data_IF_332803786146
#
_entry.id   IF_332803786146
#
_cell.length_a   1.000
_cell.length_b   1.000
_cell.length_c   1.000
_cell.angle_alpha   90.00
_cell.angle_beta   90.00
_cell.angle_gamma   90.00
#
_symmetry.space_group_name_H-M   'P 1'
#
loop_
_entity.id
_entity.type
_entity.pdbx_description
1 polymer ?
#
# COMPACT_ATOMS: atom_id res chain seq x y z
N UNK A 1 -8.07 -45.49 12.49
CA UNK A 1 -8.25 -44.14 12.35
C UNK A 1 -9.11 -43.15 11.82
N UNK A 2 -9.16 -41.92 12.66
CA UNK A 2 -10.04 -41.33 12.94
C UNK A 2 -9.69 -39.79 13.00
N UNK A 3 -10.13 -39.28 11.59
CA UNK A 3 -10.22 -37.98 11.19
C UNK A 3 -9.93 -36.61 12.30
N UNK A 4 -8.79 -36.35 12.36
CA UNK A 4 -8.89 -34.77 12.71
C UNK A 4 -8.95 -33.55 11.78
N UNK A 5 -9.80 -33.27 11.07
CA UNK A 5 -10.63 -32.10 10.34
C UNK A 5 -11.05 -30.89 10.23
N UNK A 6 -11.77 -31.32 11.70
CA UNK A 6 -12.94 -30.03 12.22
C UNK A 6 -12.18 -29.00 12.53
N UNK A 7 -11.20 -29.12 13.46
CA UNK A 7 -11.00 -27.77 14.26
C UNK A 7 -10.53 -27.12 13.36
N UNK A 8 -8.91 -27.27 12.11
CA UNK A 8 -8.22 -26.47 11.64
C UNK A 8 -8.93 -25.78 10.57
N UNK A 9 -9.82 -26.05 10.06
CA UNK A 9 -11.18 -25.62 9.33
C UNK A 9 -11.95 -24.47 9.40
N UNK A 10 -12.19 -24.64 10.96
CA UNK A 10 -12.91 -23.70 12.08
C UNK A 10 -11.96 -22.81 12.41
N UNK A 11 -11.06 -22.60 12.82
CA UNK A 11 -9.98 -21.23 13.12
C UNK A 11 -9.68 -20.69 11.84
N UNK A 12 -9.60 -21.48 10.77
CA UNK A 12 -9.45 -20.79 9.24
C UNK A 12 -10.67 -19.90 9.21
N UNK A 13 -11.58 -20.19 9.30
CA UNK A 13 -13.09 -19.52 8.93
C UNK A 13 -12.82 -18.29 9.66
N UNK A 14 -12.67 -18.84 10.64
CA UNK A 14 -12.83 -17.37 12.21
C UNK A 14 -11.66 -16.54 11.58
N UNK A 15 -10.93 -16.57 11.35
CA UNK A 15 -9.51 -16.01 10.76
C UNK A 15 -9.98 -15.00 9.67
N UNK A 16 -10.42 -15.43 8.36
CA UNK A 16 -10.99 -15.15 7.47
C UNK A 16 -12.43 -13.97 7.60
N UNK A 17 -13.32 -14.57 8.56
CA UNK A 17 -14.17 -14.06 9.44
C UNK A 17 -13.93 -12.43 9.72
N UNK A 18 -13.11 -12.25 10.85
CA UNK A 18 -12.01 -11.51 11.49
C UNK A 18 -11.55 -10.71 10.55
N UNK A 19 -10.91 -11.26 9.35
CA UNK A 19 -10.21 -10.41 8.61
C UNK A 19 -11.39 -9.19 7.48
N UNK A 20 -12.44 -10.28 7.34
CA UNK A 20 -13.78 -9.09 6.66
C UNK A 20 -14.50 -8.60 7.34
N UNK A 21 -14.31 -8.57 8.62
CA UNK A 21 -14.69 -7.36 9.42
C UNK A 21 -14.07 -6.40 9.98
N UNK A 22 -12.47 -6.66 9.82
CA UNK A 22 -11.68 -5.41 9.61
C UNK A 22 -11.47 -4.38 8.22
N UNK A 23 -11.46 -5.39 7.48
CA UNK A 23 -11.40 -4.78 5.66
C UNK A 23 -12.44 -3.66 5.52
N UNK A 24 -13.53 -4.17 6.57
CA UNK A 24 -15.15 -2.88 6.21
C UNK A 24 -14.62 -2.33 7.54
N UNK A 25 -13.69 -1.75 8.23
CA UNK A 25 -13.41 -0.66 9.11
C UNK A 25 -12.08 -0.21 8.25
N UNK A 26 -11.33 -0.69 7.85
CA UNK A 26 -10.79 -0.68 6.57
C UNK A 26 -11.29 0.53 5.69
N UNK A 27 -11.98 -0.02 5.28
CA UNK A 27 -12.79 1.04 3.67
C UNK A 27 -12.71 2.07 4.32
N UNK A 28 -13.20 2.48 5.68
CA UNK A 28 -13.70 3.75 6.43
C UNK A 28 -12.65 4.69 6.66
N UNK A 29 -11.57 3.90 6.90
CA UNK A 29 -9.85 4.33 7.23
C UNK A 29 -9.10 4.99 6.19
N UNK A 30 -9.14 4.23 5.01
CA UNK A 30 -9.04 5.18 3.32
C UNK A 30 -9.96 6.62 3.61
N UNK A 31 -11.01 6.12 3.97
CA UNK A 31 -11.58 7.70 3.48
C UNK A 31 -11.40 8.57 4.63
N UNK A 32 -10.60 8.69 5.41
CA UNK A 32 -10.11 9.36 6.29
C UNK A 32 -8.74 9.24 6.62
N UNK A 33 -7.77 8.79 5.46
CA UNK A 33 -6.15 9.21 5.41
C UNK A 33 -6.12 10.86 4.84
N UNK A 34 -6.40 11.65 5.47
CA UNK A 34 -5.49 12.67 4.97
C UNK A 34 -4.18 12.50 5.39
N UNK A 35 -2.89 11.95 4.39
CA UNK A 35 -1.62 12.14 4.59
C UNK A 35 -1.58 13.52 4.75
N UNK A 36 -0.68 14.00 5.20
CA UNK A 36 -0.25 15.19 5.24
C UNK A 36 -0.39 15.75 3.68
N UNK A 37 -0.74 16.48 3.05
CA UNK A 37 -0.43 17.15 2.39
C UNK A 37 1.14 17.48 2.00
N UNK A 38 1.52 17.01 0.65
CA UNK A 38 2.42 17.40 0.16
C UNK A 38 2.60 18.93 0.17
N UNK A 39 3.23 20.05 0.13
CA UNK A 39 2.74 21.22 -0.24
C UNK A 39 2.52 20.93 -1.93
N UNK A 40 2.08 21.32 -2.47
CA UNK A 40 2.03 20.92 -3.84
C UNK A 40 2.55 22.58 -4.17
N UNK A 41 3.70 22.60 -4.67
CA UNK A 41 4.35 24.25 -5.61
C UNK A 41 3.37 24.95 -6.05
N UNK A 42 3.39 26.10 -6.12
CA UNK A 42 2.62 27.49 -6.28
C UNK A 42 2.62 27.09 -7.72
N UNK A 43 3.66 26.95 -8.33
CA UNK A 43 3.45 26.20 -9.79
C UNK A 43 2.99 25.23 -10.92
N UNK A 44 1.65 24.41 -9.53
CA UNK A 44 1.28 23.29 -9.79
C UNK A 44 -0.34 23.61 -10.84
N UNK A 45 -0.32 25.15 -10.83
CA UNK A 45 -1.36 25.93 -11.21
C UNK A 45 -1.38 25.99 -12.55
N UNK A 46 -0.65 26.04 -13.51
CA UNK A 46 -0.21 26.17 -14.92
C UNK A 46 -0.32 24.77 -15.06
N UNK A 47 0.14 24.00 -14.71
CA UNK A 47 0.29 22.01 -15.36
C UNK A 47 -1.41 21.45 -15.46
N UNK A 48 -2.33 22.21 -14.89
CA UNK A 48 -3.68 21.52 -14.66
C UNK A 48 -4.03 21.62 -16.21
N UNK A 49 -3.35 22.73 -17.25
CA UNK A 49 -4.19 23.33 -18.68
C UNK A 49 -3.16 22.15 -19.62
N UNK A 50 -3.71 20.63 -20.08
CA UNK A 50 -3.31 19.73 -21.24
C UNK A 50 -4.22 19.98 -22.07
N UNK A 51 -3.46 20.99 -23.60
CA UNK A 51 -5.01 20.60 -24.66
C UNK A 51 -5.58 19.19 -25.10
N UNK A 52 -6.64 19.42 -24.93
CA UNK A 52 -7.29 18.41 -25.24
C UNK A 52 -7.49 17.29 -24.21
N UNK A 53 -7.34 17.36 -23.09
CA UNK A 53 -7.41 17.22 -21.23
C UNK A 53 -8.94 17.44 -21.11
N UNK A 54 -9.65 16.55 -19.50
CA UNK A 54 -11.00 17.00 -19.20
C UNK A 54 -10.50 17.90 -18.40
N UNK A 55 -11.43 18.58 -18.61
CA UNK A 55 -10.90 19.54 -17.37
C UNK A 55 -11.06 19.62 -15.95
N UNK A 56 -10.41 20.04 -14.74
CA UNK A 56 -10.02 19.30 -13.73
C UNK A 56 -9.79 20.91 -12.52
N UNK A 57 -10.37 20.69 -11.50
CA UNK A 57 -10.19 21.27 -10.20
C UNK A 57 -8.49 21.59 -9.83
N UNK A 58 -7.96 22.40 -9.59
CA UNK A 58 -6.36 22.34 -8.68
C UNK A 58 -6.97 21.66 -7.49
N UNK A 59 -8.06 21.32 -7.02
CA UNK A 59 -8.37 20.54 -5.65
C UNK A 59 -8.56 18.89 -6.21
N UNK A 60 -9.43 18.84 -7.19
CA UNK A 60 -8.82 17.30 -8.28
C UNK A 60 -7.68 16.96 -8.52
N UNK A 61 -6.95 18.26 -9.37
CA UNK A 61 -5.70 17.39 -9.73
C UNK A 61 -4.55 16.84 -8.45
N UNK A 62 -4.60 17.81 -7.46
CA UNK A 62 -3.80 17.59 -6.02
C UNK A 62 -4.23 16.25 -5.39
N UNK A 63 -4.98 16.08 -5.48
CA UNK A 63 -6.07 14.94 -4.98
C UNK A 63 -5.49 13.26 -5.63
N UNK A 64 -5.38 13.35 -6.88
CA UNK A 64 -5.24 13.38 -8.46
C UNK A 64 -3.82 12.50 -8.51
N UNK A 65 -2.90 13.45 -7.79
CA UNK A 65 -1.52 13.39 -7.89
C UNK A 65 -1.32 12.18 -6.83
N UNK A 66 -1.95 12.94 -5.82
CA UNK A 66 -1.54 11.57 -4.04
C UNK A 66 -1.90 10.27 -4.79
N UNK A 67 -2.94 10.15 -5.27
CA UNK A 67 -3.55 8.61 -5.59
C UNK A 67 -2.52 8.12 -6.26
N UNK A 68 -1.59 8.62 -7.19
CA UNK A 68 -1.03 8.46 -8.61
C UNK A 68 0.52 7.87 -8.43
N UNK A 69 0.81 8.93 -6.98
CA UNK A 69 2.29 8.54 -6.35
C UNK A 69 2.24 7.39 -5.43
N UNK A 70 0.85 6.82 -4.70
CA UNK A 70 0.41 5.71 -3.95
C UNK A 70 0.56 4.99 -4.68
N UNK A 71 -0.30 5.00 -5.95
CA UNK A 71 -1.13 3.51 -6.64
C UNK A 71 -0.29 3.23 -7.46
N UNK A 72 -0.37 4.35 -8.47
CA UNK A 72 0.57 3.89 -9.78
C UNK A 72 2.01 4.14 -10.10
N UNK A 73 2.66 5.03 -9.75
CA UNK A 73 3.83 5.56 -9.84
C UNK A 73 5.26 4.60 -9.52
N UNK A 74 4.79 3.68 -8.92
CA UNK A 74 5.76 2.39 -8.81
C UNK A 74 5.73 1.33 -10.37
N UNK A 75 4.38 1.65 -10.80
CA UNK A 75 4.59 0.88 -12.09
C UNK A 75 4.78 1.54 -13.47
N UNK A 76 4.50 3.05 -13.08
CA UNK A 76 4.54 3.93 -14.34
C UNK A 76 5.29 4.80 -14.10
N UNK A 77 6.03 4.77 -13.29
CA UNK A 77 7.08 5.71 -13.12
C UNK A 77 6.58 6.87 -13.22
N UNK A 78 7.88 7.34 -12.11
CA UNK A 78 6.96 8.91 -11.30
C UNK A 78 6.80 10.48 -12.50
N UNK A 79 7.39 10.07 -13.39
CA UNK A 79 7.02 11.02 -14.85
C UNK A 79 6.36 10.57 -16.36
N UNK A 80 5.34 9.37 -15.65
CA UNK A 80 4.56 8.32 -16.38
C UNK A 80 5.13 8.15 -17.74
N UNK A 81 6.94 7.97 -17.87
CA UNK A 81 7.72 7.53 -18.92
C UNK A 81 7.28 6.00 -19.52
N UNK A 82 7.02 5.27 -17.83
CA UNK A 82 6.92 3.98 -17.92
C UNK A 82 8.12 3.27 -17.05
N UNK A 83 7.58 1.97 -16.63
CA UNK A 83 8.74 1.71 -15.64
C UNK A 83 8.28 0.04 -15.52
N UNK A 84 7.94 -0.90 -14.99
CA UNK A 84 7.32 -2.17 -15.62
C UNK A 84 5.96 -2.29 -15.95
N UNK A 85 5.23 -0.79 -15.58
CA UNK A 85 3.86 -0.68 -16.46
C UNK A 85 4.00 -0.17 -17.60
N UNK A 86 3.03 0.15 -18.68
CA UNK A 86 3.44 1.13 -20.20
C UNK A 86 3.31 2.12 -19.19
N UNK A 87 3.84 3.55 -20.73
CA UNK A 87 3.91 4.60 -20.53
C UNK A 87 2.67 5.61 -20.59
N UNK A 88 2.22 6.35 -19.57
CA UNK A 88 1.35 7.26 -19.29
C UNK A 88 1.27 8.67 -19.53
N UNK A 89 1.84 8.96 -21.00
CA UNK A 89 1.85 10.24 -21.64
C UNK A 89 0.84 10.47 -21.91
N UNK A 90 0.37 11.69 -22.01
CA UNK A 90 -0.79 12.77 -22.33
C UNK A 90 -1.48 12.11 -23.78
N UNK A 91 -0.18 12.30 -24.72
CA UNK A 91 -0.57 12.10 -26.25
C UNK A 91 -1.25 10.16 -26.02
N UNK A 92 -0.33 9.48 -25.45
CA UNK A 92 -1.26 7.64 -25.36
C UNK A 92 -2.53 8.08 -24.74
N UNK A 93 -2.65 8.66 -23.47
CA UNK A 93 -4.11 8.58 -22.56
C UNK A 93 -4.94 9.26 -22.65
N UNK A 94 -4.81 10.35 -23.98
CA UNK A 94 -5.89 11.00 -24.39
C UNK A 94 -6.36 10.24 -26.01
N UNK A 95 -5.43 9.91 -26.57
CA UNK A 95 -5.51 8.62 -27.62
C UNK A 95 -6.68 7.51 -27.00
N UNK A 96 -7.05 7.28 -25.69
CA UNK A 96 -7.60 6.43 -25.16
C UNK A 96 -8.97 6.45 -24.67
N UNK A 97 -9.26 7.96 -23.91
CA UNK A 97 -10.13 8.59 -23.92
C UNK A 97 -10.36 8.17 -22.49
N UNK A 98 -11.52 9.23 -22.00
CA UNK A 98 -11.58 8.71 -20.45
C UNK A 98 -12.21 7.32 -19.94
N UNK A 99 -13.29 6.71 -20.86
CA UNK A 99 -14.01 5.46 -20.77
C UNK A 99 -13.01 4.47 -20.59
N UNK A 100 -12.35 4.52 -21.50
CA UNK A 100 -11.23 3.40 -21.47
C UNK A 100 -10.33 3.80 -20.33
N UNK A 101 -9.87 4.21 -20.17
CA UNK A 101 -8.59 4.55 -18.67
C UNK A 101 -9.48 4.16 -17.49
N UNK A 102 -11.01 4.39 -17.58
CA UNK A 102 -11.92 4.30 -16.24
C UNK A 102 -11.80 2.82 -16.28
N UNK A 103 -12.28 1.97 -17.51
CA UNK A 103 -12.88 0.76 -17.56
C UNK A 103 -11.21 -0.17 -17.19
N UNK A 104 -10.01 0.42 -17.91
CA UNK A 104 -8.72 -0.51 -17.56
C UNK A 104 -8.23 -0.16 -15.94
N UNK A 105 -8.71 0.98 -15.37
CA UNK A 105 -8.24 1.19 -13.98
C UNK A 105 -9.55 0.26 -13.16
N UNK A 106 -10.43 0.26 -13.82
CA UNK A 106 -11.77 -0.92 -12.70
C UNK A 106 -11.05 -2.11 -12.53
N UNK A 107 -10.98 -2.50 -13.86
CA UNK A 107 -10.94 -4.07 -14.01
C UNK A 107 -9.37 -4.54 -13.98
N UNK A 108 -8.80 -3.71 -14.40
CA UNK A 108 -7.52 -4.06 -14.52
C UNK A 108 -6.88 -4.88 -15.97
N UNK A 109 -5.49 -5.37 -15.94
CA UNK A 109 -5.32 -6.39 -17.27
C UNK A 109 -4.48 -7.39 -17.08
N UNK A 110 -4.74 -8.74 -18.01
CA UNK A 110 -3.97 -9.56 -17.86
C UNK A 110 -2.54 -9.61 -17.96
N UNK A 111 -2.03 -8.44 -18.32
CA UNK A 111 -0.43 -8.74 -18.30
C UNK A 111 -0.20 -7.45 -17.03
N UNK A 112 -0.73 -8.30 -15.59
CA UNK A 112 -0.47 -7.32 -14.48
C UNK A 112 -0.84 -6.00 -13.92
N UNK A 113 -1.36 -5.28 -14.45
CA UNK A 113 -1.93 -4.24 -13.64
C UNK A 113 -3.56 -4.64 -12.83
N UNK A 114 -3.29 -4.22 -11.40
CA UNK A 114 -4.26 -4.23 -10.59
C UNK A 114 -5.97 -4.36 -11.10
N UNK A 115 -6.76 -4.60 -10.57
CA UNK A 115 -8.16 -4.16 -10.52
C UNK A 115 -8.50 -3.39 -9.44
N UNK A 116 -8.25 -2.42 -9.70
CA UNK A 116 -8.31 -1.24 -8.42
C UNK A 116 -9.91 -0.94 -8.36
N UNK A 117 -10.54 -1.08 -9.02
CA UNK A 117 -12.21 -0.38 -8.87
C UNK A 117 -12.72 -1.92 -8.14
N UNK A 118 -13.01 -3.09 -8.88
CA UNK A 118 -13.53 -4.67 -8.29
C UNK A 118 -12.63 -4.83 -7.54
N UNK A 119 -11.51 -4.78 -6.93
CA UNK A 119 -10.52 -5.04 -5.95
C UNK A 119 -10.80 -4.26 -4.70
N UNK A 120 -11.83 -2.62 -4.52
CA UNK A 120 -12.39 -1.98 -3.88
C UNK A 120 -11.08 -1.04 -3.45
N UNK A 121 -9.65 -1.18 -3.85
CA UNK A 121 -8.75 -0.21 -3.74
C UNK A 121 -9.27 1.82 -4.22
N UNK A 122 -10.19 1.53 -5.38
CA UNK A 122 -10.75 2.94 -5.43
C UNK A 122 -11.92 3.41 -5.66
N UNK A 123 -12.24 3.93 -5.61
CA UNK A 123 -14.00 4.46 -5.35
C UNK A 123 -14.28 5.14 -6.71
N UNK A 124 -15.75 4.79 -7.02
CA UNK A 124 -15.78 5.15 -8.84
C UNK A 124 -14.91 6.33 -9.11
N UNK A 125 -15.73 7.34 -8.30
CA UNK A 125 -15.18 8.84 -8.01
C UNK A 125 -13.74 8.90 -8.10
N UNK A 126 -13.25 8.54 -7.44
CA UNK A 126 -11.49 8.26 -7.58
C UNK A 126 -11.00 7.87 -8.97
N UNK A 127 -12.04 6.36 -9.51
CA UNK A 127 -11.67 5.96 -10.84
C UNK A 127 -11.45 6.92 -11.81
N UNK A 128 -13.04 7.68 -11.98
CA UNK A 128 -12.91 9.12 -12.93
C UNK A 128 -12.12 10.33 -12.76
N UNK A 129 -11.84 10.87 -11.61
CA UNK A 129 -10.55 11.74 -11.20
C UNK A 129 -9.44 11.01 -11.82
N UNK A 130 -8.79 9.65 -11.69
CA UNK A 130 -7.85 9.13 -12.19
C UNK A 130 -7.49 9.25 -13.71
N UNK A 131 -8.54 8.93 -14.40
CA UNK A 131 -8.99 8.79 -15.64
C UNK A 131 -8.82 10.01 -16.38
N UNK A 132 -9.52 11.32 -16.07
CA UNK A 132 -9.36 12.30 -16.27
C UNK A 132 -7.89 12.92 -15.90
N UNK A 133 -7.22 12.89 -14.68
CA UNK A 133 -5.82 13.46 -14.42
C UNK A 133 -4.95 12.42 -15.07
N UNK A 134 -4.91 11.73 -15.89
CA UNK A 134 -3.73 10.93 -16.84
C UNK A 134 -4.05 11.38 -18.07
N UNK A 135 -4.83 12.12 -18.20
CA UNK A 135 -4.86 12.64 -19.64
C UNK A 135 -3.81 14.16 -20.00
N UNK A 136 -3.68 14.78 -18.69
CA UNK A 136 -2.78 15.97 -17.98
C UNK A 136 -1.35 15.36 -18.26
N UNK A 137 -0.36 16.88 -18.72
CA UNK A 137 0.86 16.34 -18.65
C UNK A 137 0.89 16.50 -16.91
N UNK A 138 2.27 14.85 -16.96
CA UNK A 138 2.11 14.79 -14.98
C UNK A 138 2.75 15.86 -14.00
N UNK A 139 2.09 16.42 -13.29
CA UNK A 139 3.12 17.01 -12.23
C UNK A 139 4.70 16.65 -12.25
N UNK A 140 5.36 17.94 -11.44
CA UNK A 140 6.52 17.83 -11.17
C UNK A 140 6.73 16.88 -10.40
N UNK A 141 7.35 15.56 -9.96
CA UNK A 141 7.24 14.65 -8.75
C UNK A 141 8.28 15.79 -7.25
N UNK A 142 7.44 15.48 -6.30
CA UNK A 142 7.50 15.91 -4.92
C UNK A 142 9.29 15.59 -4.97
N UNK A 143 9.77 16.73 -4.32
CA UNK A 143 10.88 16.66 -3.96
C UNK A 143 10.23 15.83 -2.27
N UNK A 144 11.65 14.75 -2.25
CA UNK A 144 11.33 13.89 -0.90
C UNK A 144 13.01 13.49 -0.51
N UNK A 145 13.07 14.36 0.60
CA UNK A 145 14.26 14.53 1.21
C UNK A 145 14.67 14.12 3.07
N UNK A 146 15.29 13.97 3.60
CA UNK A 146 15.23 13.50 4.96
C UNK A 146 14.11 14.53 5.74
N UNK A 147 13.88 15.62 5.30
CA UNK A 147 12.78 16.40 6.02
C UNK A 147 11.24 16.04 5.95
N UNK A 148 10.71 15.13 4.64
CA UNK A 148 9.85 14.65 4.27
C UNK A 148 9.89 13.73 4.68
N UNK A 149 10.64 12.85 5.00
CA UNK A 149 11.07 11.29 5.43
C UNK A 149 11.00 11.54 6.59
N UNK A 150 11.66 12.85 7.77
CA UNK A 150 11.63 12.44 9.65
C UNK A 150 9.92 13.03 9.29
N UNK A 151 9.00 13.86 8.42
CA UNK A 151 7.65 14.43 8.86
C UNK A 151 6.47 13.10 8.79
N UNK A 152 7.40 12.00 7.88
CA UNK A 152 6.56 10.86 8.03
C UNK A 152 6.81 10.17 8.91
N UNK A 153 7.32 10.03 9.35
CA UNK A 153 8.37 9.07 10.31
C UNK A 153 7.08 9.03 11.68
N UNK A 154 6.15 7.91 12.05
CA UNK A 154 5.79 7.49 13.12
C UNK A 154 5.95 6.89 13.94
N UNK A 155 6.08 6.42 15.46
CA UNK A 155 6.54 5.84 16.23
C UNK A 155 5.38 5.33 16.66
N UNK A 156 4.73 4.05 16.36
CA UNK A 156 3.52 3.41 16.78
C UNK A 156 4.09 3.11 18.59
N UNK A 157 5.17 2.38 18.63
CA UNK A 157 5.39 2.55 20.12
C UNK A 157 7.22 2.67 20.35
N UNK A 158 6.81 3.95 21.38
CA UNK A 158 8.73 4.30 21.64
C UNK A 158 9.06 3.25 21.92
N UNK A 159 10.79 3.79 21.71
CA UNK A 159 11.52 2.74 21.67
C UNK A 159 11.87 2.04 23.53
N UNK A 160 11.81 3.16 24.46
CA UNK A 160 11.60 2.98 25.90
C UNK A 160 10.43 1.95 26.46
N UNK A 161 9.50 1.90 25.87
CA UNK A 161 8.07 1.19 26.06
C UNK A 161 8.25 -0.04 24.98
N UNK A 162 9.14 -0.63 24.58
CA UNK A 162 9.58 -1.94 23.76
C UNK A 162 9.82 -2.80 24.40
N UNK A 163 10.02 -4.11 24.05
CA UNK A 163 10.86 -5.24 25.23
C UNK A 163 11.91 -5.14 25.35
N UNK A 164 12.86 -5.08 26.41
CA UNK A 164 14.14 -5.21 26.53
C UNK A 164 14.72 -6.52 26.38
N UNK A 165 13.51 -7.49 26.72
CA UNK A 165 14.11 -8.89 26.61
C UNK A 165 12.43 -9.70 25.77
N UNK A 166 13.32 -10.79 24.98
CA UNK A 166 12.04 -11.59 24.19
C UNK A 166 11.19 -11.93 25.34
N UNK A 167 9.66 -11.78 24.61
CA UNK A 167 8.38 -11.74 25.55
C UNK A 167 7.68 -12.75 25.31
N UNK A 168 8.50 -13.70 24.26
CA UNK A 168 7.60 -14.63 23.26
C UNK A 168 8.90 -16.29 23.23
N UNK A 169 7.79 -17.34 23.28
CA UNK A 169 9.08 -18.33 23.08
C UNK A 169 9.06 -18.69 21.58
N UNK A 170 8.47 -18.14 20.67
CA UNK A 170 8.99 -18.79 18.93
C UNK A 170 10.70 -18.54 18.98
N UNK A 171 11.07 -19.66 17.98
CA UNK A 171 12.46 -19.42 17.54
C UNK A 171 12.50 -18.38 16.48
N UNK A 172 13.22 -17.37 16.93
CA UNK A 172 13.23 -16.16 15.74
C UNK A 172 14.20 -16.51 14.75
N UNK A 173 14.78 -17.52 14.57
CA UNK A 173 15.53 -18.25 13.61
C UNK A 173 15.01 -19.19 12.60
N UNK A 174 13.79 -20.04 12.92
CA UNK A 174 12.84 -20.80 12.25
C UNK A 174 11.11 -19.47 11.95
N UNK A 175 10.95 -18.27 12.27
CA UNK A 175 10.41 -17.86 11.47
C UNK A 175 9.95 -17.33 10.63
N UNK A 176 8.68 -17.69 9.84
CA UNK A 176 8.89 -17.00 8.37
C UNK A 176 8.47 -15.68 8.33
N UNK A 177 8.55 -15.13 7.37
CA UNK A 177 8.04 -13.66 7.35
C UNK A 177 7.06 -13.87 5.73
N UNK A 178 5.69 -14.05 5.47
CA UNK A 178 4.97 -14.06 4.37
C UNK A 178 4.60 -12.76 3.66
N UNK A 179 4.92 -12.44 2.62
CA UNK A 179 4.91 -11.63 2.05
C UNK A 179 2.72 -11.90 1.35
N UNK A 180 1.92 -11.50 2.02
CA UNK A 180 0.33 -11.25 1.39
C UNK A 180 0.37 -10.04 0.51
N UNK A 181 0.73 -10.01 -0.30
CA UNK A 181 0.66 -8.96 -1.70
C UNK A 181 -0.25 -8.17 -1.73
N UNK A 182 -1.29 -8.56 -2.43
CA UNK A 182 -2.66 -8.18 -2.84
C UNK A 182 -3.34 -7.35 -1.60
N UNK A 183 -3.39 -8.04 -0.49
CA UNK A 183 -3.49 -7.50 1.07
C UNK A 183 -3.21 -6.33 1.65
N UNK A 184 -1.88 -5.96 1.26
CA UNK A 184 -0.92 -5.27 1.94
C UNK A 184 -0.36 -5.81 2.92
N UNK A 185 -0.29 -7.13 3.42
CA UNK A 185 0.12 -7.79 4.89
C UNK A 185 1.33 -8.77 4.83
N UNK A 186 1.90 -8.83 6.16
CA UNK A 186 2.73 -9.57 6.62
C UNK A 186 1.97 -10.95 7.33
N UNK A 187 2.25 -12.01 6.85
CA UNK A 187 1.79 -13.01 8.09
C UNK A 187 2.98 -13.65 8.60
N UNK A 188 3.32 -13.80 10.05
CA UNK A 188 4.56 -14.28 10.39
C UNK A 188 3.69 -16.11 10.61
N UNK A 189 4.50 -16.92 10.57
CA UNK A 189 4.26 -18.27 10.73
C UNK A 189 5.31 -18.33 11.44
N UNK A 190 4.94 -19.38 12.83
CA UNK A 190 6.27 -20.22 13.28
C UNK A 190 6.50 -21.94 12.82
N UNK A 191 7.92 -21.29 12.48
CA UNK A 191 8.05 -22.38 11.54
C UNK A 191 8.56 -23.86 12.42
N UNK A 192 8.39 -24.40 13.54
CA UNK A 192 8.23 -25.15 13.86
C UNK A 192 6.45 -26.05 14.55
N UNK A 193 5.68 -24.91 14.99
CA UNK A 193 4.46 -25.57 14.78
C UNK A 193 3.50 -25.61 13.91
N UNK A 194 3.84 -24.63 12.72
CA UNK A 194 3.15 -24.37 11.75
C UNK A 194 1.88 -23.38 11.56
N UNK A 195 1.92 -22.91 13.13
CA UNK A 195 0.94 -22.28 13.33
C UNK A 195 1.09 -20.50 13.13
N UNK A 196 0.17 -19.88 12.54
CA UNK A 196 0.21 -18.47 12.05
C UNK A 196 0.02 -17.64 13.53
N UNK A 197 1.49 -16.95 13.92
CA UNK A 197 1.82 -16.08 14.73
C UNK A 197 0.76 -14.70 15.05
N UNK A 198 0.94 -14.31 13.70
CA UNK A 198 0.10 -13.14 13.65
C UNK A 198 -0.39 -12.51 12.15
N UNK A 199 -0.92 -12.21 11.77
CA UNK A 199 -0.95 -11.01 10.50
C UNK A 199 -1.21 -9.99 10.57
N UNK A 200 -0.07 -8.93 10.32
CA UNK A 200 -0.17 -7.34 10.24
C UNK A 200 -0.23 -6.64 9.17
N UNK A 201 -1.14 -5.91 9.39
CA UNK A 201 -0.95 -5.31 8.18
C UNK A 201 0.30 -4.00 8.03
N UNK A 202 0.51 -3.30 6.74
CA UNK A 202 1.92 -2.99 5.93
C UNK A 202 1.43 -2.09 5.26
N UNK A 203 2.43 -2.12 4.63
CA UNK A 203 1.85 -0.81 2.90
C UNK A 203 1.32 -1.69 1.72
N UNK A 204 0.85 -0.48 0.78
CA UNK A 204 0.30 -1.29 -0.28
C UNK A 204 1.37 -2.40 -0.75
N UNK A 205 0.52 -3.08 -1.53
CA UNK A 205 0.94 -4.35 -2.44
C UNK A 205 2.30 -4.32 -1.81
N UNK A 206 2.64 -5.00 -0.47
CA UNK A 206 4.02 -5.22 0.36
C UNK A 206 4.69 -6.38 -0.33
N UNK A 207 6.04 -6.00 -0.84
CA UNK A 207 6.61 -7.05 -1.81
C UNK A 207 8.23 -7.14 -1.06
N UNK A 208 8.63 -6.70 -0.33
CA UNK A 208 9.96 -7.49 0.44
C UNK A 208 9.57 -6.81 1.81
N UNK A 209 10.55 -8.29 2.57
CA UNK A 209 10.49 -8.23 3.91
C UNK A 209 12.05 -8.72 4.34
N UNK A 210 12.89 -8.01 5.15
CA UNK A 210 13.87 -7.90 5.60
C UNK A 210 14.20 -7.60 7.25
N UNK A 211 15.17 -9.39 7.57
CA UNK A 211 14.98 -9.20 9.12
C UNK A 211 16.55 -8.21 9.19
N UNK A 212 16.25 -7.55 10.48
CA UNK A 212 17.38 -6.89 10.88
C UNK A 212 18.77 -8.05 11.46
N UNK A 213 19.74 -7.53 11.01
CA UNK A 213 21.13 -8.41 11.68
C UNK A 213 21.29 -8.70 12.88
N UNK A 214 20.32 -8.19 14.21
CA UNK A 214 19.68 -8.89 15.33
C UNK A 214 19.39 -9.81 15.71
N UNK A 215 18.53 -10.40 14.50
CA UNK A 215 17.19 -11.25 14.32
C UNK A 215 16.01 -10.57 15.19
N UNK A 216 15.96 -9.20 15.26
CA UNK A 216 14.87 -8.72 16.43
C UNK A 216 13.87 -8.19 15.29
N UNK A 217 14.18 -7.32 15.18
CA UNK A 217 12.98 -6.72 13.97
C UNK A 217 13.03 -7.36 12.48
N UNK A 218 11.77 -7.00 11.73
CA UNK A 218 11.92 -7.53 10.35
C UNK A 218 11.19 -6.09 9.96
N UNK A 219 11.69 -5.37 8.32
CA UNK A 219 11.63 -3.95 7.80
C UNK A 219 10.53 -4.82 6.34
N UNK A 220 9.46 -4.01 6.40
CA UNK A 220 8.54 -4.25 5.31
C UNK A 220 8.90 -3.24 4.57
N UNK A 221 8.66 -3.00 2.81
CA UNK A 221 8.17 -2.48 2.08
C UNK A 221 7.08 -2.59 1.03
N UNK A 222 6.54 -1.64 1.33
CA UNK A 222 5.58 -1.39 -0.30
C UNK A 222 5.65 -0.40 -1.31
N UNK A 223 4.67 -0.89 -2.22
CA UNK A 223 4.65 -0.25 -3.68
C UNK A 223 4.34 1.28 -3.16
N UNK A 224 3.83 1.75 -2.42
CA UNK A 224 3.31 2.85 -1.72
C UNK A 224 4.76 3.76 -0.88
N UNK A 225 5.97 3.22 -1.52
CA UNK A 225 7.25 3.75 -0.74
C UNK A 225 7.26 3.45 1.44
N UNK A 226 6.11 2.96 1.50
CA UNK A 226 6.15 3.04 2.96
C UNK A 226 6.65 1.29 3.85
N UNK A 227 7.43 2.09 4.78
CA UNK A 227 8.09 1.15 5.04
C UNK A 227 7.65 0.89 6.41
N UNK A 228 7.47 -0.42 7.16
CA UNK A 228 7.20 -0.96 8.39
C UNK A 228 8.50 -1.49 9.03
N UNK A 229 8.13 -1.10 10.60
CA UNK A 229 9.07 -2.02 11.62
C UNK A 229 8.27 -2.64 12.73
N UNK A 230 9.00 -4.00 12.45
CA UNK A 230 7.59 -5.26 12.99
C UNK A 230 9.09 -5.72 14.09
N UNK A 231 8.39 -5.71 15.50
CA UNK A 231 9.45 -5.75 16.68
C UNK A 231 8.77 -7.55 16.82
N UNK A 232 9.64 -8.60 16.78
CA UNK A 232 9.68 -9.79 17.26
C UNK A 232 10.11 -10.21 18.56
N UNK A 233 10.24 -9.56 19.56
CA UNK A 233 10.31 -9.55 20.78
C UNK A 233 9.15 -9.42 21.58
N UNK A 234 7.86 -8.70 21.39
CA UNK A 234 7.02 -8.55 21.54
C UNK A 234 5.98 -10.14 21.80
N UNK A 235 5.41 -9.34 23.10
CA UNK A 235 4.44 -11.39 23.33
C UNK A 235 3.86 -11.54 22.39
N UNK A 236 3.22 -10.68 21.61
CA UNK A 236 2.81 -11.13 20.00
C UNK A 236 3.08 -9.88 19.18
N UNK A 237 4.40 -10.20 18.15
CA UNK A 237 4.55 -9.32 17.22
C UNK A 237 4.18 -8.38 16.75
N UNK A 238 4.17 -6.94 16.26
CA UNK A 238 3.88 -6.38 15.85
C UNK A 238 4.40 -5.07 15.45
N UNK A 239 3.58 -4.36 14.72
CA UNK A 239 4.33 -3.25 14.10
C UNK A 239 4.82 -2.22 15.34
N UNK A 240 5.74 -1.67 15.17
CA UNK A 240 6.36 -0.33 16.46
C UNK A 240 6.65 0.79 15.68
N UNK A 241 6.97 0.87 14.63
CA UNK A 241 7.07 2.15 13.80
C UNK A 241 7.07 1.82 12.09
N UNK A 242 6.48 3.12 11.41
CA UNK A 242 6.82 3.36 9.91
C UNK A 242 6.53 4.42 9.48
N UNK A 243 7.17 4.69 8.53
CA UNK A 243 7.90 6.27 7.52
C UNK A 243 7.20 5.56 6.42
#
# INVERSE_FOLDING_TARGET
AASAKPAVAAKAVVALKATAAKDAAHATTLSNYQGAASPVSADATEQVRSPGAPDMTKAEFAQATDIFFQRCAGCHGVLRKGATGKPLTPDLTQAKGTDYLKALITYGSPGGMPNFGTGGELTTAQIDLMARFLQHVPPNPPEWGMKEMMASWKVIIPEKDRPTSKQNNYDISNVFAVTLRDSGEIALIDGNSKDIINIIKTGYAVHISRMSDSGRYIYTIGRDAKIDLIDLWMKVPDRVAEI
#
